data_IF_312565057943
#
_entry.id   IF_312565057943
#
_cell.length_a   1.000
_cell.length_b   1.000
_cell.length_c   1.000
_cell.angle_alpha   90.00
_cell.angle_beta   90.00
_cell.angle_gamma   90.00
#
_symmetry.space_group_name_H-M   'P 1'
#
loop_
_entity.id
_entity.type
_entity.pdbx_description
1 polymer ?
#
# COMPACT_ATOMS: atom_id res chain seq x y z
N UNK A 1 -5.82 -9.73 6.05
CA UNK A 1 -5.71 -8.19 4.77
C UNK A 1 -6.71 -7.50 4.65
N UNK A 2 -8.00 -7.74 4.49
CA UNK A 2 -8.54 -6.43 4.48
C UNK A 2 -9.54 -6.65 6.10
N UNK A 3 -9.36 -6.76 6.73
CA UNK A 3 -9.47 -6.32 7.91
C UNK A 3 -9.64 -5.19 8.92
N UNK A 4 -8.95 -4.81 8.01
CA UNK A 4 -8.66 -3.45 8.50
C UNK A 4 -10.23 -2.04 7.91
N UNK A 5 -10.45 -2.56 6.68
CA UNK A 5 -12.04 -2.71 6.04
C UNK A 5 -13.27 -2.94 6.20
N UNK A 6 -12.90 -4.31 6.44
CA UNK A 6 -14.01 -5.29 6.51
C UNK A 6 -14.56 -4.41 8.03
N UNK A 7 -14.01 -4.12 9.36
CA UNK A 7 -14.31 -3.89 10.60
C UNK A 7 -15.01 -2.64 10.90
N UNK A 8 -14.89 -1.94 9.61
CA UNK A 8 -16.11 -0.73 9.14
C UNK A 8 -17.40 -1.08 8.51
N UNK A 9 -17.42 -2.14 7.71
CA UNK A 9 -18.57 -2.80 7.05
C UNK A 9 -19.55 -3.52 7.69
N UNK A 10 -20.48 -3.02 8.35
CA UNK A 10 -21.80 -3.46 9.00
C UNK A 10 -22.33 -4.82 8.12
N UNK A 11 -22.07 -4.86 6.76
CA UNK A 11 -22.27 -6.36 6.30
C UNK A 11 -21.21 -7.46 6.42
N UNK A 12 -19.93 -7.07 6.71
CA UNK A 12 -19.59 -8.01 7.35
C UNK A 12 -19.09 -8.38 8.75
N UNK A 13 -18.84 -10.11 8.24
CA UNK A 13 -18.28 -10.23 10.19
C UNK A 13 -17.87 -9.96 10.91
N UNK A 14 -16.21 -9.65 9.92
CA UNK A 14 -15.59 -8.52 10.80
C UNK A 14 -15.53 -7.43 11.26
N UNK A 15 -16.91 -6.98 11.74
CA UNK A 15 -17.95 -6.06 11.90
C UNK A 15 -18.05 -6.34 13.45
N UNK A 16 -19.17 -6.88 13.42
CA UNK A 16 -19.25 -7.79 14.88
C UNK A 16 -18.23 -8.56 15.83
N UNK A 17 -17.71 -9.32 14.97
CA UNK A 17 -16.01 -9.03 15.93
C UNK A 17 -15.67 -8.64 16.19
N UNK A 18 -15.45 -7.41 15.69
CA UNK A 18 -14.64 -6.26 16.36
C UNK A 18 -15.69 -5.71 17.59
N UNK A 19 -16.53 -5.45 17.26
CA UNK A 19 -17.46 -4.87 18.82
C UNK A 19 -17.10 -5.55 19.57
N UNK A 20 -17.32 -6.99 19.55
CA UNK A 20 -17.38 -7.87 20.60
C UNK A 20 -16.08 -8.18 21.11
N UNK A 21 -14.68 -8.33 20.32
CA UNK A 21 -13.38 -8.30 20.74
C UNK A 21 -13.07 -6.83 21.53
N UNK A 22 -12.98 -5.56 21.15
CA UNK A 22 -12.21 -4.48 21.18
C UNK A 22 -13.32 -3.15 21.49
N UNK A 23 -14.36 -3.61 21.53
CA UNK A 23 -15.44 -2.28 20.99
C UNK A 23 -15.87 -1.39 20.19
N UNK A 24 -16.37 -0.30 20.36
CA UNK A 24 -16.77 -0.04 19.20
C UNK A 24 -15.73 0.79 18.73
N UNK A 25 -16.26 1.05 17.29
CA UNK A 25 -15.03 1.60 15.86
C UNK A 25 -14.97 2.95 16.66
N UNK A 26 -15.70 4.10 17.78
CA UNK A 26 -15.66 5.42 17.45
C UNK A 26 -14.44 5.00 18.82
N UNK A 27 -14.72 3.82 19.67
CA UNK A 27 -13.98 3.83 20.95
C UNK A 27 -12.62 2.85 20.29
N UNK A 28 -12.74 2.25 19.56
CA UNK A 28 -11.23 1.47 19.82
C UNK A 28 -11.17 1.34 17.57
N UNK A 29 -10.67 1.57 17.03
CA UNK A 29 -10.23 1.66 15.56
C UNK A 29 -9.34 0.86 14.88
N UNK A 30 -9.12 1.07 13.73
CA UNK A 30 -7.88 0.24 13.44
C UNK A 30 -6.73 0.95 13.69
N UNK A 31 -6.26 2.42 13.61
CA UNK A 31 -5.13 2.84 14.45
C UNK A 31 -4.70 2.69 15.74
N UNK A 32 -5.56 1.63 16.42
CA UNK A 32 -5.07 1.44 17.63
C UNK A 32 -4.40 -0.20 17.70
N UNK A 33 -4.78 -0.55 16.69
CA UNK A 33 -3.64 -1.37 16.37
C UNK A 33 -2.25 -1.43 16.01
N UNK A 34 -2.04 -0.30 15.95
CA UNK A 34 -0.82 -0.12 15.49
C UNK A 34 0.32 -0.25 16.66
N UNK A 35 -0.35 0.46 17.84
CA UNK A 35 1.02 0.09 19.24
C UNK A 35 1.06 -1.41 19.25
N UNK A 36 0.16 -2.17 19.12
CA UNK A 36 0.12 -3.93 19.20
C UNK A 36 1.25 -4.77 18.35
N UNK A 37 1.42 -3.81 16.92
CA UNK A 37 2.27 -4.45 16.22
C UNK A 37 4.02 -4.01 16.87
N UNK A 38 4.18 -5.32 17.18
CA UNK A 38 5.86 -5.20 17.81
C UNK A 38 6.98 -5.72 16.91
N UNK A 39 6.23 -6.40 16.01
CA UNK A 39 7.58 -6.83 15.06
C UNK A 39 8.44 -7.76 16.02
N UNK A 40 8.16 -8.51 16.87
CA UNK A 40 9.39 -9.16 18.04
C UNK A 40 10.24 -10.30 17.93
N UNK A 41 9.16 -11.24 16.86
CA UNK A 41 9.74 -11.86 16.31
C UNK A 41 9.82 -12.18 14.86
N UNK A 42 10.06 -10.85 14.52
CA UNK A 42 10.90 -10.38 13.41
C UNK A 42 12.37 -10.54 12.88
N UNK A 43 12.90 -11.21 11.96
CA UNK A 43 14.48 -11.05 11.64
C UNK A 43 14.71 -11.44 10.32
N UNK A 44 14.71 -9.88 9.63
CA UNK A 44 15.08 -10.00 8.16
C UNK A 44 15.98 -10.99 7.42
N UNK A 45 16.89 -11.21 8.18
CA UNK A 45 18.11 -12.07 7.47
C UNK A 45 17.71 -13.54 7.53
N UNK A 46 17.10 -13.82 9.00
CA UNK A 46 16.45 -15.25 8.92
C UNK A 46 15.50 -15.43 7.72
N UNK A 47 14.28 -14.56 7.45
CA UNK A 47 14.10 -14.70 6.72
C UNK A 47 14.35 -14.56 5.33
N UNK A 48 15.37 -13.68 4.68
CA UNK A 48 15.91 -13.50 3.37
C UNK A 48 16.69 -14.94 2.84
N UNK A 49 17.25 -15.53 4.14
CA UNK A 49 18.08 -16.95 4.28
C UNK A 49 17.21 -18.01 4.03
N UNK A 50 15.89 -18.16 4.78
CA UNK A 50 14.69 -18.64 3.80
C UNK A 50 14.32 -18.93 2.64
N UNK A 51 14.34 -17.01 2.54
CA UNK A 51 14.01 -17.31 0.67
C UNK A 51 14.83 -17.40 -0.13
N UNK A 52 16.19 -17.85 0.12
CA UNK A 52 17.08 -18.07 -0.50
C UNK A 52 17.43 -19.74 -0.57
N UNK A 53 16.72 -19.93 0.45
CA UNK A 53 16.86 -21.79 0.61
C UNK A 53 15.37 -22.27 -0.20
N UNK A 54 14.92 -21.71 -0.14
CA UNK A 54 13.46 -22.02 -0.67
C UNK A 54 13.83 -21.48 -2.72
N UNK A 55 14.96 -20.92 -3.04
CA UNK A 55 14.85 -20.47 -4.53
C UNK A 55 14.03 -19.32 -4.74
N UNK A 56 14.22 -18.41 -3.87
CA UNK A 56 13.45 -17.39 -4.20
C UNK A 56 14.84 -16.53 -5.14
N UNK A 57 14.41 -15.36 -6.23
CA UNK A 57 15.65 -14.83 -6.57
C UNK A 57 15.56 -13.58 -5.93
N UNK A 58 13.73 -13.01 -6.10
CA UNK A 58 14.18 -11.54 -5.58
C UNK A 58 12.78 -11.74 -4.47
N UNK A 59 12.69 -10.68 -3.73
CA UNK A 59 11.49 -10.18 -2.48
C UNK A 59 11.20 -9.05 -2.66
N UNK A 60 9.77 -8.88 -2.66
CA UNK A 60 9.03 -7.71 -2.77
C UNK A 60 8.03 -7.50 -1.62
N UNK A 61 8.55 -7.03 -0.60
CA UNK A 61 7.69 -6.79 0.48
C UNK A 61 6.52 -5.50 0.33
N UNK A 62 5.52 -5.78 0.87
CA UNK A 62 4.60 -4.51 0.65
C UNK A 62 5.08 -3.60 1.72
N UNK A 63 5.40 -2.22 0.86
CA UNK A 63 5.81 -1.29 1.64
C UNK A 63 4.71 0.00 2.59
N UNK A 64 3.69 -0.11 1.57
CA UNK A 64 2.61 0.30 2.15
C UNK A 64 0.94 -0.10 1.61
N UNK A 65 0.54 -0.43 2.48
CA UNK A 65 -0.91 -1.52 2.02
C UNK A 65 -2.18 -0.39 1.42
N UNK A 66 -3.49 -0.83 1.37
CA UNK A 66 -4.53 -0.19 1.19
C UNK A 66 -4.93 0.92 2.94
N UNK A 67 -4.53 0.15 3.91
CA UNK A 67 -4.48 0.72 4.90
C UNK A 67 -4.04 1.88 5.40
N UNK A 68 -2.74 2.43 4.65
CA UNK A 68 -2.14 3.63 5.11
C UNK A 68 -1.37 4.05 5.65
N UNK A 69 -0.91 2.34 6.46
CA UNK A 69 0.27 2.36 7.33
C UNK A 69 1.27 1.91 6.49
N UNK A 70 2.46 2.93 6.40
CA UNK A 70 3.68 2.65 5.73
C UNK A 70 4.69 1.72 6.41
N UNK A 71 5.55 0.71 6.07
CA UNK A 71 6.65 0.02 6.73
C UNK A 71 7.54 0.09 6.44
N UNK A 72 7.88 1.58 6.16
CA UNK A 72 9.27 2.17 5.86
C UNK A 72 9.03 3.74 6.25
N UNK A 73 10.12 3.97 6.68
CA UNK A 73 10.52 5.20 7.12
C UNK A 73 10.47 6.35 6.31
N UNK A 74 9.44 7.10 6.48
CA UNK A 74 8.55 8.30 5.33
C UNK A 74 8.85 9.53 6.71
N UNK A 75 8.85 10.45 5.68
CA UNK A 75 8.95 11.76 6.04
C UNK A 75 7.85 12.78 5.78
N UNK A 76 6.89 11.90 4.92
CA UNK A 76 5.39 12.47 4.73
C UNK A 76 4.36 11.84 5.32
N UNK A 77 4.63 11.51 6.29
CA UNK A 77 3.61 10.55 6.88
C UNK A 77 3.95 10.04 8.17
N UNK A 78 3.38 10.76 9.14
CA UNK A 78 3.96 10.15 11.09
C UNK A 78 3.40 8.60 11.07
N UNK A 79 2.46 7.87 10.10
CA UNK A 79 1.76 6.98 10.16
C UNK A 79 2.41 5.83 9.74
N UNK A 80 4.03 5.72 10.68
CA UNK A 80 5.08 4.25 9.69
C UNK A 80 5.28 3.61 10.90
N UNK A 81 5.96 2.55 10.42
CA UNK A 81 7.03 1.96 11.11
C UNK A 81 7.59 2.27 11.74
N UNK A 82 8.67 3.33 11.09
CA UNK A 82 9.82 3.79 11.81
C UNK A 82 9.39 4.34 12.98
N UNK A 83 8.40 4.87 13.00
CA UNK A 83 7.83 5.98 14.10
C UNK A 83 6.58 5.80 14.89
N UNK A 84 6.46 4.25 14.79
CA UNK A 84 5.47 4.00 15.54
C UNK A 84 5.24 2.57 15.69
N UNK A 85 4.67 1.65 16.23
CA UNK A 85 4.48 0.26 16.41
C UNK A 85 5.91 -0.59 16.89
N UNK A 86 6.02 -0.90 15.71
CA UNK A 86 7.58 -1.74 15.99
C UNK A 86 9.15 -1.01 16.16
N UNK A 87 8.94 0.46 15.99
CA UNK A 87 9.24 2.04 15.45
C UNK A 87 10.81 1.19 15.09
N UNK A 88 10.76 0.53 13.76
CA UNK A 88 11.94 -0.04 12.77
C UNK A 88 11.57 0.32 11.66
N UNK A 89 12.70 0.50 11.19
CA UNK A 89 12.22 0.66 9.22
C UNK A 89 12.21 -0.99 8.68
N UNK A 90 11.09 -1.14 8.78
CA UNK A 90 10.87 -2.79 7.91
C UNK A 90 11.35 -3.18 6.85
N UNK A 91 10.93 -1.91 5.95
CA UNK A 91 11.53 -2.26 4.32
C UNK A 91 13.12 -2.11 4.25
N UNK A 92 13.72 -1.42 4.88
CA UNK A 92 15.15 -1.14 5.09
C UNK A 92 15.94 -2.35 5.38
N UNK A 93 15.06 -2.60 6.02
CA UNK A 93 15.75 -3.92 6.89
C UNK A 93 15.59 -5.23 6.12
N UNK A 94 14.43 -5.44 5.45
CA UNK A 94 14.59 -6.31 4.15
C UNK A 94 15.37 -6.21 2.79
N UNK A 95 15.27 -5.00 2.64
CA UNK A 95 16.40 -4.44 1.51
C UNK A 95 17.62 -4.96 1.92
N UNK A 96 18.39 -4.75 3.52
CA UNK A 96 19.79 -5.50 4.26
C UNK A 96 19.71 -6.58 3.77
N UNK A 97 18.82 -7.14 3.98
CA UNK A 97 18.77 -8.71 4.18
C UNK A 97 19.06 -9.31 2.81
N UNK A 98 18.29 -8.97 1.81
CA UNK A 98 18.22 -9.23 0.67
C UNK A 98 19.62 -9.15 0.07
N UNK A 99 20.34 -8.21 0.10
CA UNK A 99 21.75 -7.58 -0.33
C UNK A 99 22.66 -8.86 0.14
N UNK A 100 22.82 -8.91 1.46
CA UNK A 100 23.28 -9.80 2.77
C UNK A 100 23.19 -11.06 2.05
N UNK A 101 22.08 -11.87 1.26
CA UNK A 101 21.95 -13.26 1.04
C UNK A 101 21.77 -12.94 -0.60
N UNK A 102 22.18 -12.32 -1.37
CA UNK A 102 22.06 -12.23 -2.91
C UNK A 102 20.73 -12.62 -3.50
N UNK A 103 19.72 -11.47 -3.14
CA UNK A 103 17.97 -11.65 -2.94
C UNK A 103 18.00 -9.86 -4.08
N UNK A 104 17.69 -10.30 -4.81
CA UNK A 104 16.80 -9.03 -5.41
C UNK A 104 16.00 -8.07 -4.87
N UNK A 105 16.00 -6.40 -4.29
CA UNK A 105 14.96 -6.14 -3.44
C UNK A 105 14.22 -5.59 -4.59
N UNK A 106 12.78 -5.77 -4.34
CA UNK A 106 11.59 -5.00 -4.94
C UNK A 106 11.01 -4.60 -4.10
N UNK A 107 9.97 -3.54 -4.41
CA UNK A 107 8.98 -2.70 -3.50
C UNK A 107 7.52 -2.90 -4.06
N UNK A 108 6.50 -3.33 -3.24
CA UNK A 108 5.05 -3.54 -3.54
C UNK A 108 4.20 -2.31 -2.88
N UNK A 109 3.62 -1.01 -3.74
CA UNK A 109 2.68 -0.20 -3.23
C UNK A 109 1.17 -0.18 -3.69
N UNK A 110 0.59 -0.45 -2.35
CA UNK A 110 -1.03 -0.23 -2.60
C UNK A 110 -1.71 1.00 -2.52
N UNK A 111 -0.85 1.66 -2.01
CA UNK A 111 -1.49 3.03 -1.27
C UNK A 111 -2.63 4.04 -2.36
N UNK A 112 -2.50 3.75 -3.48
CA UNK A 112 -4.09 4.29 -4.79
C UNK A 112 -4.80 4.14 -3.59
N UNK A 113 -5.38 2.45 -3.52
CA UNK A 113 -6.56 2.60 -2.83
C UNK A 113 -7.23 3.17 -1.82
N UNK A 114 -6.05 3.56 -1.06
CA UNK A 114 -6.42 3.82 0.26
C UNK A 114 -7.17 5.21 0.44
N UNK A 115 -7.04 6.34 -1.10
CA UNK A 115 -8.52 7.29 -0.96
C UNK A 115 -9.35 7.00 -0.89
N UNK A 116 -10.14 5.77 -0.82
CA UNK A 116 -11.49 5.30 -0.69
C UNK A 116 -11.75 4.10 0.42
N UNK A 117 -10.66 3.20 0.58
CA UNK A 117 -10.69 1.74 1.50
C UNK A 117 -11.43 2.09 2.62
N UNK A 118 -11.13 3.00 3.58
CA UNK A 118 -11.77 3.35 4.75
C UNK A 118 -13.59 4.01 4.67
N UNK A 119 -13.81 3.87 3.67
CA UNK A 119 -15.22 4.98 3.33
C UNK A 119 -16.27 4.17 4.33
N UNK A 120 -16.30 2.92 4.54
CA UNK A 120 -17.65 2.36 5.24
C UNK A 120 -17.29 2.76 6.79
N UNK A 121 -16.50 3.31 6.98
CA UNK A 121 -16.28 3.83 8.46
C UNK A 121 -17.03 5.44 8.29
N UNK A 122 -16.99 6.26 7.35
CA UNK A 122 -18.17 7.39 7.46
C UNK A 122 -19.16 7.13 7.07
N UNK A 123 -19.87 6.09 7.07
CA UNK A 123 -21.07 5.83 7.10
C UNK A 123 -22.22 5.54 9.07
N UNK A 124 -21.09 5.61 9.83
CA UNK A 124 -21.72 5.33 11.47
C UNK A 124 -21.00 6.51 11.91
N UNK A 125 -20.49 6.26 13.59
CA UNK A 125 -20.18 7.16 14.45
C UNK A 125 -18.68 5.88 14.96
N UNK A 126 -17.76 6.40 13.80
CA UNK A 126 -16.70 5.84 14.28
C UNK A 126 -14.99 6.48 14.27
N UNK A 127 -13.76 6.49 14.46
CA UNK A 127 -13.00 7.16 14.39
C UNK A 127 -12.39 7.78 13.53
N UNK A 128 -12.68 7.04 12.28
CA UNK A 128 -12.73 7.64 10.37
C UNK A 128 -13.10 8.88 10.44
N UNK A 129 -14.42 8.79 11.38
CA UNK A 129 -14.72 10.45 10.95
C UNK A 129 -14.07 11.74 12.54
N UNK A 130 -12.90 11.14 12.79
CA UNK A 130 -12.59 11.92 14.03
C UNK A 130 -11.10 13.01 13.10
N UNK A 131 -11.50 14.02 13.07
CA UNK A 131 -10.28 14.79 11.68
C UNK A 131 -9.08 14.82 12.86
N UNK A 132 -9.09 14.62 13.56
CA UNK A 132 -7.32 14.73 14.17
C UNK A 132 -6.88 13.37 13.99
N UNK A 133 -7.52 12.26 12.52
CA UNK A 133 -6.92 11.17 12.59
C UNK A 133 -7.17 10.85 10.85
N UNK A 134 -7.26 11.81 10.17
CA UNK A 134 -7.78 12.26 8.66
C UNK A 134 -6.79 12.38 7.66
N UNK A 135 -5.52 12.57 8.84
CA UNK A 135 -3.75 12.02 8.38
C UNK A 135 -3.48 10.67 7.95
N UNK A 136 -4.35 9.69 8.52
CA UNK A 136 -3.97 8.07 8.61
C UNK A 136 -5.35 7.84 7.90
N UNK A 137 -6.29 7.99 7.95
CA UNK A 137 -7.81 7.67 7.33
C UNK A 137 -7.66 8.02 5.88
N UNK A 138 -6.78 8.97 5.17
CA UNK A 138 -7.14 9.44 4.20
C UNK A 138 -8.60 10.20 3.76
N UNK A 139 -8.59 10.82 2.68
CA UNK A 139 -10.32 11.19 2.34
C UNK A 139 -11.24 10.11 2.48
N UNK A 140 -10.97 8.93 2.73
CA UNK A 140 -12.03 8.09 3.03
C UNK A 140 -13.08 8.55 2.44
N UNK A 141 -12.96 8.35 1.01
CA UNK A 141 -14.13 8.85 -0.03
C UNK A 141 -15.33 8.08 -0.09
N UNK A 142 -16.65 8.36 -0.16
CA UNK A 142 -17.48 7.04 -0.68
C UNK A 142 -18.03 7.10 -2.30
N UNK A 143 -17.26 5.45 -2.39
CA UNK A 143 -17.10 5.19 -3.60
C UNK A 143 -18.82 3.90 -3.83
N UNK A 144 -20.11 4.86 -3.85
CA UNK A 144 -21.22 3.63 -3.92
C UNK A 144 -21.09 2.29 -5.10
N UNK A 145 -20.54 2.79 -5.78
CA UNK A 145 -19.98 1.09 -6.49
C UNK A 145 -18.81 -0.07 -5.97
N UNK A 146 -18.58 0.54 -5.03
CA UNK A 146 -17.44 -0.41 -4.07
C UNK A 146 -17.99 -0.99 -2.84
N UNK A 147 -18.79 -1.78 -3.57
CA UNK A 147 -19.56 -2.89 -2.10
C UNK A 147 -18.79 -3.84 -2.15
N UNK A 148 -18.50 -4.25 -1.15
CA UNK A 148 -17.80 -5.55 -0.52
C UNK A 148 -17.62 -6.79 -0.96
N UNK A 149 -19.63 -6.99 -1.90
CA UNK A 149 -19.48 -7.94 -2.73
C UNK A 149 -19.43 -7.85 -4.28
N UNK A 150 -19.30 -6.23 -4.81
CA UNK A 150 -19.11 -6.40 -5.87
C UNK A 150 -18.09 -5.71 -6.68
N UNK A 151 -16.45 -6.01 -6.18
CA UNK A 151 -15.82 -5.34 -5.99
C UNK A 151 -14.88 -6.41 -7.30
N UNK A 152 -15.27 -7.15 -7.65
CA UNK A 152 -14.78 -8.32 -8.94
C UNK A 152 -15.61 -7.96 -10.13
N UNK A 153 -16.90 -7.30 -10.47
CA UNK A 153 -17.89 -6.93 -11.10
C UNK A 153 -17.47 -5.31 -12.05
N UNK A 154 -16.64 -4.32 -11.45
CA UNK A 154 -16.50 -3.22 -12.18
C UNK A 154 -14.82 -3.30 -12.41
N UNK A 155 -15.09 -2.58 -13.85
CA UNK A 155 -13.19 -2.11 -14.80
C UNK A 155 -13.54 -0.87 -13.56
N UNK A 156 -11.79 -0.29 -13.60
CA UNK A 156 -12.00 1.07 -12.51
C UNK A 156 -12.48 2.33 -13.76
N UNK A 157 -12.45 2.45 -14.96
CA UNK A 157 -13.55 3.03 -16.18
C UNK A 157 -14.70 3.07 -15.43
N UNK A 158 -15.43 2.43 -14.66
CA UNK A 158 -16.86 2.61 -14.35
C UNK A 158 -16.87 3.32 -13.40
N UNK A 159 -15.46 3.33 -12.37
CA UNK A 159 -15.49 4.52 -10.93
C UNK A 159 -15.90 5.69 -11.56
N UNK A 160 -17.03 6.39 -11.02
CA UNK A 160 -17.15 7.84 -11.20
C UNK A 160 -16.09 8.71 -10.05
N UNK A 161 -15.49 7.95 -9.44
CA UNK A 161 -14.56 8.87 -8.50
C UNK A 161 -12.96 8.72 -8.92
N UNK A 162 -12.55 9.69 -9.56
CA UNK A 162 -11.07 10.18 -9.29
C UNK A 162 -10.62 10.10 -8.45
N UNK A 163 -9.07 10.60 -7.90
CA UNK A 163 -9.16 10.90 -6.83
C UNK A 163 -8.69 12.05 -6.85
N UNK A 164 -8.59 13.25 -6.31
CA UNK A 164 -7.95 14.51 -6.04
C UNK A 164 -6.84 14.69 -6.20
N UNK A 165 -6.52 16.39 -6.97
CA UNK A 165 -5.06 16.62 -7.47
C UNK A 165 -3.89 16.29 -6.08
N UNK A 166 -4.64 16.55 -4.51
CA UNK A 166 -4.12 17.13 -3.67
C UNK A 166 -3.60 14.96 -3.34
N UNK A 167 -4.26 14.20 -3.26
CA UNK A 167 -4.08 13.36 -3.07
C UNK A 167 -3.04 12.33 -4.30
N UNK A 168 -3.53 12.62 -5.37
CA UNK A 168 -2.43 12.49 -6.33
C UNK A 168 -0.95 12.67 -6.20
N UNK A 169 -0.69 14.33 -5.99
CA UNK A 169 0.56 14.94 -5.97
C UNK A 169 1.05 14.21 -4.57
N UNK A 170 0.25 13.42 -3.21
CA UNK A 170 1.14 13.18 -1.99
C UNK A 170 1.45 11.62 -2.43
N UNK A 171 0.38 11.00 -2.96
CA UNK A 171 0.99 9.53 -3.87
C UNK A 171 2.35 9.38 -4.43
N UNK A 172 2.52 10.64 -5.26
CA UNK A 172 3.69 10.61 -6.11
C UNK A 172 4.94 10.87 -5.53
N UNK A 173 4.70 11.85 -4.47
CA UNK A 173 5.95 12.04 -3.46
C UNK A 173 6.57 11.36 -2.93
N UNK A 174 5.22 10.65 -2.11
CA UNK A 174 5.68 9.22 -1.38
C UNK A 174 6.20 8.02 -2.07
N UNK A 175 5.66 7.62 -3.33
CA UNK A 175 6.53 6.29 -4.29
C UNK A 175 7.36 7.30 -4.75
N UNK A 176 8.04 8.83 -5.25
CA UNK A 176 9.41 8.32 -5.27
C UNK A 176 10.14 8.71 -4.32
N UNK A 177 9.97 8.96 -2.91
CA UNK A 177 10.28 8.61 -1.97
C UNK A 177 11.07 7.83 -1.99
N UNK A 178 10.08 6.23 -1.81
CA UNK A 178 10.66 4.96 -1.73
C UNK A 178 11.49 4.56 -2.96
N UNK A 179 11.42 4.68 -3.95
CA UNK A 179 11.92 4.61 -5.18
C UNK A 179 13.50 5.20 -4.43
N UNK A 180 13.57 6.41 -4.43
CA UNK A 180 15.00 7.05 -4.15
C UNK A 180 15.48 6.15 -2.40
N UNK A 181 15.05 6.52 -1.66
CA UNK A 181 15.29 5.33 -0.63
C UNK A 181 16.09 4.24 -0.67
N UNK A 182 15.28 3.26 -1.93
CA UNK A 182 15.29 1.70 -1.41
C UNK A 182 15.53 1.19 -2.64
N UNK A 183 16.07 2.07 -3.91
CA UNK A 183 15.90 1.50 -5.34
C UNK A 183 15.75 0.20 -5.44
N UNK A 184 14.42 0.04 -5.69
CA UNK A 184 14.00 -1.09 -5.85
C UNK A 184 14.27 -2.08 -7.15
N UNK A 185 14.65 -2.90 -7.45
CA UNK A 185 14.53 -3.56 -8.89
C UNK A 185 13.20 -3.50 -9.66
N UNK A 186 12.11 -4.13 -9.22
CA UNK A 186 10.91 -3.91 -9.56
C UNK A 186 10.34 -3.20 -8.53
N UNK A 187 9.21 -2.31 -9.43
CA UNK A 187 8.67 -1.31 -8.46
C UNK A 187 6.64 -1.40 -9.22
N UNK A 188 6.27 -2.40 -7.85
CA UNK A 188 5.13 -3.50 -8.43
C UNK A 188 3.63 -1.89 -7.38
N UNK A 189 2.45 -1.89 -8.40
CA UNK A 189 1.79 -1.43 -8.06
C UNK A 189 0.03 -2.74 -8.15
N UNK A 190 -0.66 -2.14 -7.30
CA UNK A 190 -2.06 -2.97 -7.62
C UNK A 190 -2.91 -2.68 -8.08
N UNK A 191 -3.96 -2.65 -8.06
CA UNK A 191 -5.22 -2.21 -9.62
C UNK A 191 -5.72 -1.00 -9.68
N UNK A 192 -5.91 -0.46 -8.77
CA UNK A 192 -6.30 0.89 -8.97
C UNK A 192 -5.69 2.24 -9.86
N UNK A 193 -4.64 1.69 -9.71
CA UNK A 193 -3.86 3.10 -10.61
C UNK A 193 -4.14 3.10 -11.86
N UNK A 194 -5.02 2.19 -12.45
CA UNK A 194 -5.17 2.28 -13.95
C UNK A 194 -6.76 2.98 -13.85
N UNK A 195 -7.19 3.83 -12.69
CA UNK A 195 -8.51 5.14 -12.75
C UNK A 195 -7.94 5.83 -13.30
N UNK A 196 -8.85 6.74 -14.29
CA UNK A 196 -7.67 7.53 -15.09
C UNK A 196 -7.38 8.96 -14.65
N UNK A 197 -7.88 9.02 -13.60
CA UNK A 197 -7.26 10.42 -12.62
C UNK A 197 -5.62 10.26 -12.55
N UNK A 198 -5.17 8.63 -12.42
CA UNK A 198 -3.54 8.48 -12.09
C UNK A 198 -2.92 8.68 -13.55
N UNK A 199 -3.52 8.86 -14.88
CA UNK A 199 -3.12 8.83 -16.01
C UNK A 199 -1.72 9.70 -16.19
N UNK A 200 -1.82 11.10 -15.79
CA UNK A 200 -0.81 11.99 -16.11
C UNK A 200 0.01 11.87 -14.98
N UNK A 201 -0.27 11.26 -13.68
CA UNK A 201 0.82 11.12 -12.61
C UNK A 201 1.44 9.61 -12.78
N UNK A 202 1.04 8.62 -13.98
CA UNK A 202 2.18 7.32 -13.83
C UNK A 202 2.93 7.92 -14.80
N UNK A 203 2.85 8.77 -15.90
CA UNK A 203 3.53 9.16 -16.56
C UNK A 203 4.85 9.93 -15.98
N UNK A 204 4.56 10.60 -15.36
CA UNK A 204 5.77 11.50 -14.12
C UNK A 204 6.47 10.53 -13.46
N UNK A 205 5.43 9.15 -12.57
CA UNK A 205 6.27 8.64 -11.80
C UNK A 205 7.40 7.43 -12.32
N UNK A 206 6.69 7.35 -14.22
CA UNK A 206 7.76 6.16 -15.05
C UNK A 206 8.49 6.85 -15.38
N UNK A 207 8.58 8.55 -15.97
CA UNK A 207 9.88 9.04 -16.09
C UNK A 207 10.88 9.39 -14.74
N UNK A 208 10.18 9.53 -13.81
CA UNK A 208 11.23 9.67 -12.48
C UNK A 208 11.77 8.41 -12.23
N UNK A 209 11.21 7.12 -12.11
CA UNK A 209 11.59 5.88 -12.10
C UNK A 209 12.44 5.89 -12.75
N UNK A 210 12.65 5.54 -14.32
CA UNK A 210 13.46 5.80 -15.21
C UNK A 210 15.10 6.19 -15.35
N UNK A 211 14.62 7.47 -15.03
CA UNK A 211 15.69 8.31 -14.68
C UNK A 211 16.76 8.68 -13.49
N UNK A 212 16.04 8.10 -12.33
CA UNK A 212 16.72 8.01 -11.37
C UNK A 212 17.47 6.39 -11.75
N UNK A 213 16.77 5.11 -12.16
CA UNK A 213 17.64 4.13 -12.49
C UNK A 213 18.85 4.09 -13.38
N UNK A 214 18.58 5.12 -14.44
CA UNK A 214 19.78 5.70 -15.30
C UNK A 214 21.01 6.32 -14.37
N UNK A 215 20.47 7.05 -13.26
CA UNK A 215 21.19 7.98 -13.11
C UNK A 215 22.38 6.90 -11.74
N UNK A 216 21.36 5.37 -11.39
CA UNK A 216 22.06 4.93 -10.58
C UNK A 216 22.66 3.96 -11.38
N UNK A 217 22.84 3.54 -12.71
CA UNK A 217 23.27 2.78 -13.81
C UNK A 217 23.15 1.18 -13.30
N UNK A 218 21.64 1.41 -13.07
CA UNK A 218 20.54 -0.03 -13.06
C UNK A 218 19.52 -0.01 -13.65
N UNK A 219 19.17 -1.41 -14.28
CA UNK A 219 18.19 -1.72 -15.12
C UNK A 219 16.73 -2.12 -13.76
N UNK A 220 15.98 -1.53 -14.29
CA UNK A 220 14.31 -1.57 -13.57
C UNK A 220 13.33 -1.45 -14.19
N UNK A 221 12.25 -2.21 -13.73
CA UNK A 221 10.66 -2.03 -14.30
C UNK A 221 9.58 -2.01 -13.16
N UNK A 222 8.83 -1.08 -14.11
CA UNK A 222 7.54 -1.19 -12.99
C UNK A 222 6.78 -2.57 -13.24
N UNK A 223 5.66 -2.89 -11.95
CA UNK A 223 5.01 -4.37 -12.83
C UNK A 223 3.61 -3.95 -11.93
N UNK A 224 2.48 -4.11 -13.36
CA UNK A 224 1.57 -2.93 -12.85
C UNK A 224 0.27 -4.56 -13.25
N UNK A 225 -0.59 -4.26 -12.62
CA UNK A 225 -2.49 -4.51 -12.76
C UNK A 225 -2.68 -4.18 -13.91
N UNK A 226 -3.74 -4.35 -14.88
CA UNK A 226 -4.56 -3.76 -15.25
C UNK A 226 -4.64 -3.50 -16.66
N UNK A 227 -4.95 -2.41 -17.44
CA UNK A 227 -4.67 -1.51 -18.26
C UNK A 227 -3.73 0.24 -17.73
N UNK A 228 -3.30 -0.05 -17.10
CA UNK A 228 -2.49 1.40 -15.95
C UNK A 228 -1.30 2.06 -16.94
N UNK A 229 -0.59 0.58 -17.75
CA UNK A 229 0.36 1.06 -18.64
C UNK A 229 0.35 0.57 -19.88
N UNK A 230 1.20 1.20 -20.37
CA UNK A 230 1.77 0.42 -22.19
C UNK A 230 2.77 -0.69 -21.69
N UNK A 231 2.55 -1.56 -22.96
CA UNK A 231 3.60 -2.72 -22.92
C UNK A 231 4.67 -2.44 -22.97
N UNK A 232 5.38 -1.55 -23.65
CA UNK A 232 6.57 -0.66 -23.82
C UNK A 232 6.89 -0.20 -22.62
N UNK A 233 6.26 -0.02 -21.47
CA UNK A 233 6.68 0.81 -20.01
C UNK A 233 7.34 -0.05 -19.30
N UNK A 234 5.97 -0.74 -19.06
CA UNK A 234 6.02 -1.86 -17.80
C UNK A 234 5.98 -2.56 -17.91
N UNK A 235 5.87 -3.82 -16.70
CA UNK A 235 5.73 -5.34 -17.17
C UNK A 235 4.11 -5.72 -16.69
N UNK A 236 3.33 -6.33 -17.01
CA UNK A 236 2.22 -6.81 -16.68
C UNK A 236 1.95 -7.74 -15.89
N UNK A 237 1.36 -7.52 -14.88
CA UNK A 237 0.98 -8.56 -14.08
C UNK A 237 -0.36 -9.99 -14.56
N UNK A 238 -0.26 -10.49 -14.79
CA UNK A 238 -1.29 -11.69 -14.80
C UNK A 238 -1.88 -12.76 -13.20
N UNK A 239 -2.29 -12.20 -12.92
CA UNK A 239 -2.78 -12.90 -11.64
C UNK A 239 -3.26 -14.24 -12.05
N UNK A 240 -3.08 -15.18 -11.20
CA UNK A 240 -3.39 -16.55 -11.83
C UNK A 240 -4.15 -16.79 -10.48
N UNK A 241 -5.44 -17.76 -10.78
CA UNK A 241 -6.15 -18.79 -9.98
C UNK A 241 -7.31 -17.08 -9.37
N UNK A 242 -7.45 -16.32 -9.41
CA UNK A 242 -8.68 -15.53 -8.69
C UNK A 242 -10.08 -15.74 -9.79
#
# INVERSE_FOLDING_TARGET
EWYSRAMYDKNCREFEYHRETYGTQDKFGYKDFIPMFKAEKFNADKWAALFKKSGAKFVMPVCEHHDGFAMYDTVFNRWNAKAMGPCRDITGEIKKACENNGLTFCASTHRAEHYFFMNMGRTFDSDVNDEKYRDFYGPAVYCPEWDSHTIHKTTADTYSIGASKEWLEDWLVRTCELIDKYQPKILYFDWWIHNHSFKPYLKKLAAYYYNRADEWGEEVTINYKHEAFPPTVATFDVERGA
#
